data_IF_305942650300
#
_entry.id   IF_305942650300
#
_cell.length_a   1.000
_cell.length_b   1.000
_cell.length_c   1.000
_cell.angle_alpha   90.00
_cell.angle_beta   90.00
_cell.angle_gamma   90.00
#
_symmetry.space_group_name_H-M   'P 1'
#
loop_
_entity.id
_entity.type
_entity.pdbx_description
1 polymer ?
#
# COMPACT_ATOMS: atom_id res chain seq x y z
N UNK A 1 53.00 16.51 -32.52
CA UNK A 1 52.77 16.84 -31.13
C UNK A 1 51.39 16.08 -30.98
N UNK A 2 51.87 14.73 -30.36
CA UNK A 2 50.62 13.81 -29.71
C UNK A 2 49.49 14.53 -28.34
N UNK A 3 48.56 14.90 -28.89
CA UNK A 3 47.32 15.12 -27.91
C UNK A 3 47.10 14.26 -27.61
N UNK A 4 47.37 13.75 -26.64
CA UNK A 4 46.53 12.59 -25.44
C UNK A 4 45.02 13.19 -25.32
N UNK A 5 43.94 12.49 -25.21
CA UNK A 5 42.49 13.57 -24.65
C UNK A 5 42.45 11.94 -23.56
N UNK A 6 42.07 12.50 -22.49
CA UNK A 6 41.81 11.70 -21.33
C UNK A 6 40.29 11.07 -21.33
N UNK A 7 40.45 10.00 -22.32
CA UNK A 7 38.93 9.27 -21.68
C UNK A 7 39.02 9.04 -20.14
N UNK A 8 37.73 9.31 -19.66
CA UNK A 8 37.36 9.41 -18.11
C UNK A 8 35.84 8.67 -18.33
N UNK A 9 36.60 7.61 -17.38
CA UNK A 9 35.27 6.45 -17.46
C UNK A 9 34.52 6.76 -16.76
N UNK A 10 32.96 7.05 -17.50
CA UNK A 10 31.35 7.06 -16.92
C UNK A 10 31.21 6.16 -16.31
N UNK A 11 31.61 6.24 -14.65
CA UNK A 11 31.06 5.26 -14.00
C UNK A 11 29.26 5.55 -13.65
N UNK A 12 28.44 4.29 -14.32
CA UNK A 12 27.14 4.28 -14.25
C UNK A 12 27.12 3.49 -12.59
N UNK A 13 26.91 4.42 -11.72
CA UNK A 13 26.27 3.95 -10.52
C UNK A 13 25.23 3.69 -10.85
N UNK A 14 24.81 2.04 -10.40
CA UNK A 14 23.83 1.30 -10.77
C UNK A 14 23.13 1.94 -9.13
N UNK A 15 22.12 2.99 -9.60
CA UNK A 15 21.25 3.02 -8.35
C UNK A 15 20.57 1.85 -7.92
N UNK A 16 20.74 0.95 -6.29
CA UNK A 16 19.82 1.08 -6.32
C UNK A 16 18.43 0.80 -5.95
N UNK A 17 17.38 0.60 -6.55
CA UNK A 17 16.28 0.65 -7.09
C UNK A 17 15.89 0.99 -5.15
N UNK A 18 14.89 2.26 -5.20
CA UNK A 18 14.63 1.89 -3.69
C UNK A 18 12.76 1.80 -3.20
N UNK A 19 12.38 0.83 -4.56
CA UNK A 19 11.61 0.46 -4.03
C UNK A 19 11.26 -0.16 -2.94
N UNK A 20 10.33 -0.40 -1.85
CA UNK A 20 10.21 -1.40 -0.40
C UNK A 20 8.95 -1.25 -0.08
N UNK A 21 8.68 -2.62 0.39
CA UNK A 21 8.02 -2.43 1.63
C UNK A 21 8.58 -3.19 2.97
N UNK A 22 7.36 -2.50 4.01
CA UNK A 22 7.70 -2.90 5.18
C UNK A 22 6.58 -2.73 6.32
N UNK A 23 6.97 -3.22 7.25
CA UNK A 23 5.80 -3.11 8.61
C UNK A 23 6.28 -2.02 9.51
N UNK A 24 5.55 -1.28 9.90
CA UNK A 24 5.79 -0.11 10.83
C UNK A 24 5.98 -0.95 12.38
N UNK A 25 7.60 -1.38 12.92
CA UNK A 25 8.10 -1.13 14.02
C UNK A 25 7.87 -0.49 15.51
N UNK A 26 7.65 -0.80 16.17
CA UNK A 26 7.79 0.25 17.27
C UNK A 26 8.80 1.22 17.12
N UNK A 27 10.14 0.69 16.67
CA UNK A 27 11.35 1.49 16.10
C UNK A 27 11.36 2.32 14.89
N UNK A 28 10.48 2.10 14.41
CA UNK A 28 10.26 3.00 12.56
C UNK A 28 9.53 3.70 12.62
N UNK A 29 8.91 3.84 13.57
CA UNK A 29 8.08 5.16 13.55
C UNK A 29 8.44 6.92 12.84
N UNK A 30 9.56 7.17 12.83
CA UNK A 30 9.76 8.05 11.78
C UNK A 30 10.06 7.67 10.61
N UNK A 31 9.94 6.27 9.42
CA UNK A 31 10.05 6.02 8.73
C UNK A 31 8.12 6.24 7.79
N UNK A 32 7.18 7.11 9.17
CA UNK A 32 5.72 6.80 8.30
C UNK A 32 5.92 8.29 7.92
N UNK A 33 5.36 8.69 6.83
CA UNK A 33 4.92 9.93 5.85
C UNK A 33 4.17 10.85 6.97
N UNK A 34 4.93 11.88 6.94
CA UNK A 34 4.47 12.68 7.66
C UNK A 34 3.37 13.95 6.97
N UNK A 35 2.41 14.45 7.86
CA UNK A 35 1.79 15.55 7.19
C UNK A 35 0.35 16.21 7.60
N UNK A 36 -0.69 16.84 7.55
CA UNK A 36 -1.76 17.23 8.48
C UNK A 36 -2.72 16.48 8.97
N UNK A 37 -3.01 15.19 7.73
CA UNK A 37 -3.98 14.15 7.77
C UNK A 37 -2.73 12.83 7.87
N UNK A 38 -1.80 12.52 8.19
CA UNK A 38 -0.92 11.74 8.07
C UNK A 38 -1.79 10.48 9.47
N UNK A 39 -2.16 9.53 8.90
CA UNK A 39 -3.15 8.35 9.53
C UNK A 39 -2.73 7.24 10.01
N UNK A 40 -0.91 7.19 9.58
CA UNK A 40 -0.47 5.51 9.82
C UNK A 40 0.55 5.53 11.21
N UNK A 41 0.03 3.76 11.97
CA UNK A 41 0.38 3.92 12.95
C UNK A 41 1.35 2.63 13.00
N UNK A 42 1.83 2.26 14.32
CA UNK A 42 2.80 0.83 14.50
C UNK A 42 2.01 -0.69 13.68
N UNK A 43 2.17 -1.26 13.35
CA UNK A 43 1.51 -2.47 13.03
C UNK A 43 1.15 -2.31 11.10
N UNK A 44 1.05 -0.75 10.65
CA UNK A 44 0.78 -0.48 9.15
C UNK A 44 2.16 -0.46 8.61
N UNK A 45 1.73 -0.75 7.17
CA UNK A 45 2.65 -1.24 5.98
C UNK A 45 3.29 0.11 5.38
N UNK A 46 4.35 0.18 4.90
CA UNK A 46 4.77 1.30 4.05
C UNK A 46 4.91 0.47 2.84
N UNK A 47 4.49 1.12 1.74
CA UNK A 47 4.84 0.83 0.11
C UNK A 47 5.72 2.11 -0.27
N UNK A 48 6.74 2.33 -1.29
CA UNK A 48 7.58 3.60 -1.18
C UNK A 48 8.58 3.28 -2.64
N UNK A 49 8.73 4.17 -2.94
CA UNK A 49 9.71 4.40 -4.14
C UNK A 49 10.46 5.53 -3.74
N UNK A 50 11.44 5.94 -4.82
CA UNK A 50 11.75 7.61 -4.67
C UNK A 50 10.93 8.32 -5.46
N UNK A 51 9.79 8.29 -5.99
CA UNK A 51 8.76 9.12 -6.14
C UNK A 51 7.20 9.68 -4.95
N UNK A 52 7.36 8.21 -5.03
CA UNK A 52 6.16 8.69 -3.38
C UNK A 52 5.97 7.33 -2.36
N UNK A 53 5.17 7.65 -1.22
CA UNK A 53 5.46 7.35 -0.36
C UNK A 53 4.02 6.74 0.09
N UNK A 54 3.36 5.12 0.08
CA UNK A 54 1.74 5.05 0.50
C UNK A 54 1.94 4.68 1.87
N UNK A 55 0.52 4.60 3.03
CA UNK A 55 0.39 3.50 4.23
C UNK A 55 -0.76 3.06 3.84
N UNK A 56 -0.18 1.51 3.59
CA UNK A 56 -1.78 0.31 3.74
C UNK A 56 -1.82 0.33 5.50
N UNK A 57 -2.82 0.26 5.50
CA UNK A 57 -3.49 0.04 6.93
C UNK A 57 -3.38 -1.21 7.36
N UNK A 58 -3.00 -1.75 8.65
CA UNK A 58 -2.96 -3.02 9.07
C UNK A 58 -4.24 -3.97 9.16
N UNK A 59 -4.13 -5.13 9.55
CA UNK A 59 -5.57 -5.76 10.23
C UNK A 59 -5.63 -5.79 11.50
N UNK A 60 -5.04 -4.54 12.25
CA UNK A 60 -5.28 -4.76 13.60
C UNK A 60 -6.76 -4.22 14.04
N UNK A 61 -7.26 -4.89 14.66
CA UNK A 61 -8.55 -4.76 15.80
C UNK A 61 -9.56 -3.09 15.33
N UNK A 62 -10.14 -2.98 14.97
CA UNK A 62 -10.69 -1.58 15.09
C UNK A 62 -9.89 -0.64 14.11
N UNK A 63 -9.03 -0.90 13.27
CA UNK A 63 -8.28 -0.48 12.67
C UNK A 63 -9.52 0.95 11.49
N UNK A 64 -9.07 2.28 11.87
CA UNK A 64 -9.82 3.04 10.71
C UNK A 64 -8.93 4.03 10.35
N UNK A 65 -9.57 4.51 9.29
CA UNK A 65 -8.77 5.73 8.36
C UNK A 65 -9.62 6.81 9.72
N UNK A 66 -8.53 8.01 10.20
CA UNK A 66 -8.76 9.29 10.83
C UNK A 66 -10.31 8.87 11.58
N UNK A 67 -10.08 8.91 13.04
CA UNK A 67 -11.63 8.42 13.73
C UNK A 67 -13.07 9.05 13.39
N UNK A 68 -13.34 10.23 12.51
CA UNK A 68 -13.89 10.90 11.82
C UNK A 68 -14.33 10.47 10.38
N UNK A 69 -13.62 9.88 9.68
CA UNK A 69 -14.12 8.75 8.45
C UNK A 69 -15.13 9.01 8.37
N UNK A 70 -15.16 7.64 9.25
CA UNK A 70 -16.46 6.57 9.28
C UNK A 70 -17.39 6.27 10.41
N UNK A 71 -18.33 6.83 10.84
CA UNK A 71 -18.50 6.49 12.41
C UNK A 71 -19.69 5.26 12.30
N UNK A 72 -19.73 4.35 13.61
CA UNK A 72 -20.58 3.62 13.90
C UNK A 72 -19.74 2.04 13.51
N UNK A 73 -20.58 0.95 13.97
CA UNK A 73 -19.67 -0.71 13.94
C UNK A 73 -18.93 -0.89 12.77
N UNK A 74 -19.67 0.01 11.72
CA UNK A 74 -18.76 -0.86 9.98
C UNK A 74 -17.53 0.62 9.63
N UNK A 75 -17.62 1.59 10.19
CA UNK A 75 -16.50 2.60 10.16
C UNK A 75 -14.88 2.08 10.35
N UNK A 76 -14.65 0.48 10.39
CA UNK A 76 -13.44 -0.21 10.42
C UNK A 76 -12.84 -0.26 9.09
N UNK A 77 -11.66 -0.10 8.59
CA UNK A 77 -11.25 0.06 7.61
C UNK A 77 -9.90 -0.45 7.54
N UNK A 78 -9.46 -1.66 7.88
CA UNK A 78 -8.31 -2.27 7.81
C UNK A 78 -8.15 -2.75 6.25
N UNK A 79 -6.57 -2.94 5.99
CA UNK A 79 -6.22 -3.22 4.13
C UNK A 79 -6.93 -1.95 3.69
N UNK A 80 -7.23 -0.73 3.42
CA UNK A 80 -7.11 0.02 2.99
C UNK A 80 -5.79 1.06 2.93
N UNK A 81 -5.90 1.68 1.73
CA UNK A 81 -4.88 2.85 1.61
C UNK A 81 -4.86 4.17 2.12
N UNK A 82 -4.58 4.65 3.40
CA UNK A 82 -4.55 5.97 4.42
C UNK A 82 -4.01 7.15 3.79
N UNK A 83 -2.62 6.99 3.44
CA UNK A 83 -1.59 7.70 2.94
C UNK A 83 -1.01 7.48 1.59
N UNK A 84 -1.24 9.12 0.70
CA UNK A 84 -0.62 8.75 -0.26
C UNK A 84 0.35 10.19 -0.16
N UNK A 85 1.46 10.46 -0.22
CA UNK A 85 2.06 11.57 -0.31
C UNK A 85 3.88 11.33 -1.57
N UNK A 86 3.77 12.44 -2.08
CA UNK A 86 5.30 12.70 -2.99
C UNK A 86 6.40 12.25 -1.71
N UNK A 87 7.40 11.95 -1.92
CA UNK A 87 8.55 11.09 -1.33
C UNK A 87 9.24 12.32 -0.49
N UNK A 88 8.94 12.44 0.96
CA UNK A 88 9.88 13.11 1.71
C UNK A 88 9.04 14.82 1.65
N UNK A 89 7.77 14.98 0.97
CA UNK A 89 6.76 16.38 1.19
C UNK A 89 5.84 16.28 2.07
N UNK A 90 5.59 15.11 3.11
CA UNK A 90 5.09 15.14 4.33
C UNK A 90 3.73 16.22 3.82
N UNK A 91 3.01 15.95 2.27
CA UNK A 91 2.11 16.67 2.25
C UNK A 91 0.97 15.52 1.44
N UNK A 92 0.47 14.89 2.71
CA UNK A 92 -0.69 14.10 2.54
C UNK A 92 -1.71 14.66 2.88
N UNK A 93 -2.45 14.54 2.21
CA UNK A 93 -3.87 15.07 2.13
C UNK A 93 -5.12 13.43 2.12
N UNK A 94 -4.85 12.29 1.40
CA UNK A 94 -5.59 11.00 1.34
C UNK A 94 -6.36 11.25 2.86
N UNK A 95 -7.33 11.24 3.20
CA UNK A 95 -8.18 10.44 4.37
C UNK A 95 -8.30 8.95 4.10
N UNK A 96 -8.40 8.18 3.15
CA UNK A 96 -8.79 6.99 2.99
C UNK A 96 -8.95 6.65 1.04
N UNK A 97 -8.92 5.55 0.81
CA UNK A 97 -9.10 4.90 -0.47
C UNK A 97 -8.94 3.45 -0.27
N UNK A 98 -10.19 3.37 -0.24
CA UNK A 98 -10.91 1.31 -0.06
C UNK A 98 -11.10 0.89 -1.75
N UNK A 99 -10.51 0.29 -2.07
CA UNK A 99 -10.35 -0.43 -3.05
C UNK A 99 -11.61 -1.49 -3.52
N UNK A 100 -12.57 -1.32 -3.90
CA UNK A 100 -14.20 -1.77 -4.05
C UNK A 100 -14.66 -1.82 -2.99
N UNK A 101 -14.94 -0.49 -2.68
CA UNK A 101 -15.72 -0.57 -1.14
C UNK A 101 -15.38 -1.31 -0.18
N UNK A 102 -13.50 -1.78 0.74
CA UNK A 102 -12.83 -2.18 1.34
C UNK A 102 -13.21 -1.35 2.60
N UNK A 103 -14.27 -2.37 3.24
CA UNK A 103 -14.84 -1.76 4.82
C UNK A 103 -15.06 -3.09 5.60
N UNK A 104 -14.93 -3.26 6.75
CA UNK A 104 -15.14 -4.25 7.84
C UNK A 104 -13.86 -5.00 7.57
N UNK A 105 -13.61 -6.00 8.48
CA UNK A 105 -12.35 -6.67 8.76
C UNK A 105 -11.90 -7.15 7.82
N UNK A 106 -10.29 -7.60 7.75
CA UNK A 106 -9.64 -8.54 6.53
C UNK A 106 -9.23 -9.64 7.64
N UNK A 107 -8.43 -10.82 6.92
CA UNK A 107 -8.56 -12.16 7.35
C UNK A 107 -6.99 -11.82 7.14
N UNK A 108 -5.76 -10.88 6.18
CA UNK A 108 -4.77 -10.65 6.80
C UNK A 108 -4.06 -9.02 5.62
N UNK A 109 -2.98 -8.64 6.38
CA UNK A 109 -2.09 -7.58 5.87
C UNK A 109 -0.65 -8.63 5.51
N UNK A 110 -0.40 -8.17 4.23
CA UNK A 110 0.83 -9.14 3.93
C UNK A 110 2.03 -8.89 2.90
N UNK A 111 3.64 -8.37 3.37
CA UNK A 111 3.96 -8.16 2.40
C UNK A 111 4.53 -9.53 1.17
N UNK A 112 4.02 -9.76 0.01
CA UNK A 112 4.44 -10.81 -0.68
C UNK A 112 6.22 -10.18 -1.41
N UNK A 113 6.17 -9.00 -1.85
CA UNK A 113 7.28 -8.69 -2.40
C UNK A 113 7.69 -7.74 -1.69
N UNK A 114 9.06 -7.49 -1.35
CA UNK A 114 9.81 -6.45 -0.85
C UNK A 114 10.62 -5.50 -1.13
N UNK A 115 10.53 -5.58 -2.35
CA UNK A 115 11.15 -4.52 -3.30
C UNK A 115 12.45 -5.47 -3.86
N UNK A 116 13.04 -6.13 -3.26
CA UNK A 116 14.28 -6.81 -3.82
C UNK A 116 14.76 -7.35 -5.14
N UNK A 117 13.55 -7.87 -6.10
CA UNK A 117 13.59 -8.11 -7.12
C UNK A 117 12.77 -7.39 -7.89
N UNK A 118 12.71 -5.98 -7.51
CA UNK A 118 12.28 -4.70 -8.54
C UNK A 118 10.74 -4.28 -8.50
N UNK A 119 10.30 -5.26 -7.86
CA UNK A 119 9.05 -4.78 -7.37
C UNK A 119 8.85 -5.13 -5.69
N UNK A 120 8.05 -3.71 -5.42
CA UNK A 120 7.49 -4.10 -4.15
C UNK A 120 5.98 -4.35 -3.90
N UNK A 121 5.42 -5.37 -3.04
CA UNK A 121 3.89 -6.13 -2.59
C UNK A 121 3.52 -5.99 -1.50
N UNK A 122 1.73 -5.18 -1.51
CA UNK A 122 1.37 -5.52 0.25
C UNK A 122 0.43 -6.29 -0.96
N UNK A 123 -0.22 -7.27 -0.40
CA UNK A 123 -1.40 -8.22 -0.32
C UNK A 123 -2.38 -8.09 1.10
N UNK A 124 -3.92 -7.76 0.79
CA UNK A 124 -4.43 -7.43 1.20
C UNK A 124 -5.87 -8.51 1.18
N UNK A 125 -6.18 -9.78 2.55
CA UNK A 125 -7.14 -10.66 1.78
C UNK A 125 -8.33 -10.56 2.71
N UNK A 126 -9.61 -10.98 2.19
CA UNK A 126 -10.82 -11.28 2.32
C UNK A 126 -11.05 -12.88 2.67
N UNK A 127 -11.24 -13.55 3.26
CA UNK A 127 -10.82 -14.67 2.79
C UNK A 127 -12.23 -15.14 2.54
N UNK A 128 -12.37 -16.15 1.55
CA UNK A 128 -13.74 -16.85 1.21
C UNK A 128 -14.77 -16.99 2.60
N UNK A 129 -14.19 -17.48 3.51
CA UNK A 129 -14.95 -18.51 4.43
C UNK A 129 -15.24 -17.27 5.50
N UNK A 130 -14.85 -15.60 5.99
CA UNK A 130 -15.16 -14.91 6.35
C UNK A 130 -16.29 -14.00 5.24
N UNK A 131 -16.10 -14.15 4.01
CA UNK A 131 -17.25 -13.49 3.27
C UNK A 131 -17.57 -14.31 2.33
N UNK A 132 -18.99 -14.97 2.80
CA UNK A 132 -19.71 -16.17 2.48
C UNK A 132 -19.52 -16.96 0.84
N UNK A 133 -17.86 -16.98 1.23
CA UNK A 133 -17.80 -17.97 -0.27
C UNK A 133 -17.28 -17.67 -1.34
N UNK A 134 -17.48 -15.72 -0.52
CA UNK A 134 -16.59 -14.94 -2.23
C UNK A 134 -15.40 -14.42 -1.30
N UNK A 135 -13.58 -14.71 -1.99
CA UNK A 135 -12.55 -13.96 -1.45
C UNK A 135 -12.44 -13.24 -2.33
N UNK A 136 -12.01 -11.84 -1.58
CA UNK A 136 -11.50 -10.41 -2.12
C UNK A 136 -10.04 -10.55 -2.01
N UNK A 137 -8.94 -10.05 -3.11
CA UNK A 137 -8.16 -10.32 -2.72
C UNK A 137 -7.61 -8.15 -3.32
N UNK A 138 -7.07 -7.61 -2.34
CA UNK A 138 -6.05 -6.44 -3.14
C UNK A 138 -4.80 -6.17 -2.98
N UNK A 139 -3.91 -6.35 -3.92
CA UNK A 139 -2.76 -6.17 -4.51
C UNK A 139 -2.14 -4.69 -4.96
N UNK A 140 -1.45 -3.85 -3.78
CA UNK A 140 -0.87 -2.62 -3.89
C UNK A 140 0.84 -2.67 -4.21
N UNK A 141 0.87 -2.33 -5.39
CA UNK A 141 2.22 -2.74 -5.98
C UNK A 141 2.89 -1.73 -6.35
N UNK A 142 4.44 -1.24 -6.33
CA UNK A 142 4.91 -0.21 -6.89
C UNK A 142 6.86 -1.20 -7.75
N UNK A 143 6.64 0.13 -8.33
CA UNK A 143 7.89 -0.44 -8.78
C UNK A 143 8.67 0.80 -8.73
N UNK A 144 10.30 1.04 -9.38
CA UNK A 144 10.99 2.24 -9.52
C UNK A 144 10.67 2.93 -10.06
N UNK A 145 10.18 2.99 -11.25
CA UNK A 145 9.74 4.15 -12.12
C UNK A 145 8.21 4.28 -12.16
N UNK A 146 7.10 4.15 -11.05
CA UNK A 146 5.86 4.58 -10.88
C UNK A 146 6.10 6.30 -9.94
N UNK A 147 5.11 6.45 -10.45
CA UNK A 147 4.83 8.01 -10.18
C UNK A 147 3.23 7.71 -8.66
N UNK A 148 3.22 6.59 -8.40
CA UNK A 148 2.30 6.07 -7.90
C UNK A 148 2.20 4.84 -7.55
N UNK A 149 0.63 4.31 -7.12
CA UNK A 149 0.97 2.67 -7.18
C UNK A 149 -0.36 1.94 -7.64
N UNK A 150 -0.05 0.99 -7.85
CA UNK A 150 -1.12 0.28 -8.40
C UNK A 150 -1.92 -0.66 -7.90
N UNK A 151 -2.85 -0.72 -7.88
CA UNK A 151 -3.68 -1.00 -7.02
C UNK A 151 -4.46 -2.58 -8.05
N UNK A 152 -4.40 -3.78 -7.50
CA UNK A 152 -4.89 -4.53 -8.52
C UNK A 152 -6.29 -5.24 -7.13
N UNK A 153 -7.75 -5.59 -7.59
CA UNK A 153 -9.27 -6.43 -6.98
C UNK A 153 -9.07 -7.78 -7.35
N UNK A 154 -8.95 -8.86 -6.64
CA UNK A 154 -9.34 -9.95 -7.43
C UNK A 154 -10.23 -10.44 -6.91
N UNK A 155 -11.41 -11.20 -7.45
CA UNK A 155 -12.41 -12.21 -6.59
C UNK A 155 -12.00 -13.67 -6.99
N UNK A 156 -12.47 -14.20 -5.90
CA UNK A 156 -12.47 -15.61 -6.33
C UNK A 156 -13.95 -16.40 -5.75
N UNK A 157 -14.81 -16.29 -6.32
CA UNK A 157 -15.86 -17.47 -6.05
C UNK A 157 -15.78 -18.55 -5.97
N UNK A 158 -15.50 -18.78 -4.40
CA UNK A 158 -15.18 -20.16 -4.14
C UNK A 158 -16.84 -20.80 -3.51
N UNK A 159 -17.70 -20.05 -3.92
CA UNK A 159 -19.43 -20.86 -3.24
C UNK A 159 -19.55 -21.46 -4.39
N UNK A 160 -20.53 -22.55 -3.90
CA UNK A 160 -21.76 -23.46 -5.35
C UNK A 160 -22.75 -22.09 -5.75
N UNK A 161 -22.71 -21.16 -5.48
CA UNK A 161 -23.90 -20.56 -5.94
C UNK A 161 -23.28 -18.93 -6.29
N UNK A 162 -24.28 -18.02 -7.18
CA UNK A 162 -23.83 -16.81 -7.91
C UNK A 162 -23.93 -15.83 -6.92
N UNK A 163 -22.69 -15.37 -7.14
CA UNK A 163 -22.05 -13.76 -6.51
C UNK A 163 -22.27 -12.34 -6.87
N UNK A 164 -23.36 -11.43 -6.31
CA UNK A 164 -23.17 -9.94 -6.80
C UNK A 164 -22.82 -9.40 -6.11
N UNK A 165 -22.23 -8.40 -6.62
CA UNK A 165 -21.21 -6.93 -6.19
C UNK A 165 -21.18 -6.17 -6.90
N UNK A 166 -21.00 -4.95 -6.43
CA UNK A 166 -20.26 -3.71 -7.22
C UNK A 166 -18.76 -4.04 -7.44
N UNK A 167 -17.95 -3.00 -8.98
CA UNK A 167 -16.86 -3.02 -9.17
C UNK A 167 -16.44 -1.05 -8.55
N UNK A 168 -17.20 -0.62 -7.98
CA UNK A 168 -17.52 0.24 -7.92
C UNK A 168 -16.05 0.54 -6.49
N UNK A 169 -15.45 1.79 -6.71
CA UNK A 169 -14.62 2.20 -5.86
C UNK A 169 -14.87 3.24 -4.92
N UNK A 170 -16.54 3.65 -5.39
CA UNK A 170 -17.13 4.84 -4.40
C UNK A 170 -18.07 4.15 -3.16
N UNK A 171 -17.48 5.20 -2.16
CA UNK A 171 -18.59 5.19 -0.40
C UNK A 171 -19.64 5.51 -0.74
#
# INVERSE_FOLDING_TARGET
>A
MKILLPLSPLFFALTLSSQEAFEIGPKDTDKLPGGKEADGIVGDFILRNDAVEAVISSDQPLRRANMSTFYGAGGITPGCLFDLTLRGKNNDQLTIFGPHGQRGDVSHVRITETGKTGTATIQVVVSAAGNNGLEKQHEYRIDSVMQGILITTTYHNQSGQDRKGAIDDYV
#
